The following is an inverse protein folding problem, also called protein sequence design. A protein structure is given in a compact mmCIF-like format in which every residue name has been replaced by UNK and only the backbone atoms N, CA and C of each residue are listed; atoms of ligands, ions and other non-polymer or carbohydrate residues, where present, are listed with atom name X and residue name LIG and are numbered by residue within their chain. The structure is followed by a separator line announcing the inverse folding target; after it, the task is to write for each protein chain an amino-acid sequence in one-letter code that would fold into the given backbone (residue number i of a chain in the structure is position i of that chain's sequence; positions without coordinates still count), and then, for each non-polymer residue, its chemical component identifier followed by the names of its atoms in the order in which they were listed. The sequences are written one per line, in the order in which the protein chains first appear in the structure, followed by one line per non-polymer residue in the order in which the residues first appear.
data_IF_229588880215
#
_entry.id   IF_229588880215
#
_cell.length_a   1.000
_cell.length_b   1.000
_cell.length_c   1.000
_cell.angle_alpha   90.00
_cell.angle_beta   90.00
_cell.angle_gamma   90.00
#
_symmetry.space_group_name_H-M   'P 1'
#
loop_
_entity.id
_entity.type
_entity.pdbx_description
1 polymer ?
#
# COMPACT_ATOMS: atom_id res chain seq x y z
N UNK A 1 18.62 28.53 -14.55
CA UNK A 1 17.32 28.67 -15.39
C UNK A 1 17.33 26.69 -15.64
N UNK A 2 16.25 26.19 -15.21
CA UNK A 2 16.05 25.47 -15.05
C UNK A 2 14.89 24.88 -15.79
N UNK A 3 14.33 23.75 -16.46
CA UNK A 3 13.19 23.98 -16.82
C UNK A 3 12.80 21.98 -16.16
N UNK A 4 11.35 22.16 -15.82
CA UNK A 4 10.68 21.15 -15.12
C UNK A 4 10.94 20.29 -15.87
N UNK A 5 11.18 19.00 -15.24
CA UNK A 5 10.95 17.52 -16.08
C UNK A 5 9.69 16.92 -16.01
N UNK A 6 9.23 17.09 -17.37
CA UNK A 6 8.11 16.31 -17.30
C UNK A 6 8.06 15.40 -19.02
N UNK A 7 8.28 14.32 -18.83
CA UNK A 7 8.44 13.40 -19.74
C UNK A 7 7.36 12.77 -20.68
N UNK A 8 6.20 13.20 -20.12
CA UNK A 8 4.73 12.78 -20.94
C UNK A 8 4.57 14.18 -21.73
N UNK A 9 4.73 15.25 -20.98
CA UNK A 9 4.63 16.56 -21.67
C UNK A 9 5.28 16.70 -23.17
N UNK A 10 6.75 16.31 -22.42
CA UNK A 10 7.77 16.45 -23.69
C UNK A 10 7.55 15.27 -24.95
N UNK A 11 6.74 14.21 -24.54
CA UNK A 11 6.41 13.29 -25.60
C UNK A 11 5.16 13.58 -26.06
N UNK A 12 4.34 14.24 -25.72
CA UNK A 12 3.51 15.05 -26.10
C UNK A 12 3.71 16.05 -27.28
N UNK A 13 4.71 16.94 -26.79
CA UNK A 13 4.78 17.99 -27.41
C UNK A 13 6.05 17.52 -28.77
N UNK A 14 6.63 16.42 -28.69
CA UNK A 14 7.09 15.84 -29.95
C UNK A 14 6.45 15.58 -30.76
N UNK A 15 4.79 14.78 -30.30
CA UNK A 15 4.04 14.73 -31.37
C UNK A 15 3.45 15.57 -31.89
N UNK A 16 3.11 16.56 -32.02
CA UNK A 16 2.20 17.19 -32.02
C UNK A 16 3.20 18.35 -32.83
N UNK A 17 4.53 18.78 -32.95
CA UNK A 17 5.19 19.61 -33.39
C UNK A 17 6.00 18.91 -34.43
N UNK A 18 6.42 19.56 -35.74
CA UNK A 18 7.28 18.92 -36.63
C UNK A 18 8.44 20.38 -36.75
N UNK A 19 8.12 21.65 -36.77
CA UNK A 19 9.10 22.69 -36.57
C UNK A 19 9.25 23.01 -35.27
N UNK A 20 10.22 22.54 -34.21
CA UNK A 20 10.02 22.37 -33.04
C UNK A 20 10.64 23.82 -32.30
N UNK A 21 10.53 24.84 -32.01
CA UNK A 21 11.09 26.04 -31.60
C UNK A 21 10.67 26.45 -30.36
N UNK A 22 11.42 26.32 -29.25
CA UNK A 22 11.48 26.62 -27.87
C UNK A 22 11.41 28.04 -27.91
N UNK A 23 10.56 28.62 -26.72
CA UNK A 23 10.47 30.59 -26.79
C UNK A 23 9.82 30.79 -25.75
N UNK A 24 10.75 31.31 -25.01
CA UNK A 24 10.97 31.62 -23.19
C UNK A 24 9.65 33.06 -23.45
N UNK A 25 8.67 32.88 -22.90
CA UNK A 25 8.07 33.50 -22.45
C UNK A 25 7.85 33.88 -20.67
N UNK A 26 7.41 34.89 -20.46
CA UNK A 26 7.16 35.88 -18.84
C UNK A 26 5.25 35.99 -18.40
N UNK A 27 5.39 36.23 -17.09
CA UNK A 27 4.28 36.12 -16.44
C UNK A 27 4.50 36.89 -14.98
N UNK A 28 3.24 37.86 -14.93
CA UNK A 28 3.77 39.23 -13.59
C UNK A 28 4.17 38.18 -12.43
N UNK A 29 5.28 38.84 -11.42
CA UNK A 29 5.69 37.96 -10.44
C UNK A 29 4.50 37.04 -9.23
N UNK A 30 3.89 39.03 -9.55
CA UNK A 30 2.20 38.35 -8.79
C UNK A 30 1.74 37.11 -8.26
N UNK A 31 1.78 36.47 -9.72
CA UNK A 31 1.08 35.52 -9.78
C UNK A 31 1.92 33.93 -8.84
N UNK A 32 3.00 34.43 -8.39
CA UNK A 32 3.96 33.42 -7.69
C UNK A 32 3.34 33.66 -6.56
N UNK A 33 2.52 34.15 -6.06
CA UNK A 33 2.17 34.02 -4.56
C UNK A 33 0.76 32.79 -4.40
N UNK A 34 0.44 32.24 -5.68
CA UNK A 34 -0.34 31.21 -5.54
C UNK A 34 0.66 30.14 -5.96
N UNK A 35 0.33 28.55 -5.01
CA UNK A 35 1.15 27.69 -4.89
C UNK A 35 1.42 27.28 -6.17
N UNK A 36 3.14 26.92 -6.08
CA UNK A 36 3.24 26.52 -7.45
C UNK A 36 3.08 25.19 -8.02
N UNK A 37 2.41 24.37 -7.53
CA UNK A 37 1.22 23.41 -8.30
C UNK A 37 0.33 23.58 -9.08
N UNK A 38 -0.51 25.19 -8.88
CA UNK A 38 -1.39 25.23 -9.35
C UNK A 38 -0.95 25.75 -10.86
N UNK A 39 -0.07 27.07 -10.53
CA UNK A 39 0.61 27.30 -11.53
C UNK A 39 1.21 26.34 -12.78
N UNK A 40 1.79 25.28 -12.00
CA UNK A 40 2.21 24.35 -13.27
C UNK A 40 1.12 23.73 -13.91
N UNK A 41 0.78 23.31 -13.04
CA UNK A 41 -0.83 22.56 -13.69
C UNK A 41 -1.55 23.15 -14.76
N UNK A 42 -1.64 24.72 -14.47
CA UNK A 42 -2.37 25.68 -14.98
C UNK A 42 -1.66 26.02 -16.55
N UNK A 43 -0.21 25.73 -16.60
CA UNK A 43 0.76 25.69 -17.58
C UNK A 43 0.58 24.77 -17.99
N UNK A 44 0.52 23.52 -18.19
CA UNK A 44 0.64 22.12 -18.36
C UNK A 44 -0.81 21.66 -19.08
N UNK A 45 -1.75 21.97 -18.21
CA UNK A 45 -3.08 21.17 -18.57
C UNK A 45 -3.98 22.03 -19.69
N UNK A 46 -3.88 23.33 -19.71
CA UNK A 46 -4.59 24.36 -20.71
C UNK A 46 -3.43 24.27 -21.32
N UNK A 47 -2.06 24.26 -21.77
CA UNK A 47 -1.22 25.03 -22.57
C UNK A 47 -0.52 24.65 -23.31
N UNK A 48 0.23 23.48 -22.68
CA UNK A 48 1.55 22.42 -23.04
C UNK A 48 2.29 23.29 -22.32
N UNK A 49 2.47 24.47 -21.72
CA UNK A 49 3.82 24.70 -21.42
C UNK A 49 4.43 24.36 -20.17
N UNK A 50 6.28 24.04 -20.57
CA UNK A 50 6.87 23.75 -19.65
C UNK A 50 7.18 25.04 -18.31
N UNK A 51 7.42 24.85 -17.52
CA UNK A 51 7.43 25.58 -16.05
C UNK A 51 8.94 26.16 -15.69
N UNK A 52 9.54 26.98 -15.36
CA UNK A 52 10.68 27.09 -15.63
C UNK A 52 11.02 27.64 -14.18
N UNK A 53 12.37 26.88 -13.83
CA UNK A 53 12.68 27.07 -12.46
C UNK A 53 14.22 28.17 -12.09
N UNK A 54 14.29 28.43 -11.29
CA UNK A 54 15.82 29.16 -10.65
C UNK A 54 16.18 28.13 -9.08
N UNK A 55 17.21 29.12 -9.32
CA UNK A 55 17.77 28.84 -7.51
C UNK A 55 17.13 29.41 -7.16
N UNK A 56 15.86 29.62 -6.50
CA UNK A 56 14.96 30.21 -5.69
C UNK A 56 13.77 29.51 -5.84
N UNK A 57 13.37 28.52 -6.61
CA UNK A 57 12.20 27.59 -7.01
C UNK A 57 12.08 28.24 -8.26
N UNK A 58 10.31 27.87 -8.50
CA UNK A 58 9.87 28.47 -9.44
C UNK A 58 9.48 29.74 -9.91
N UNK A 59 9.84 30.27 -11.16
CA UNK A 59 10.14 31.49 -11.80
C UNK A 59 8.81 31.63 -12.40
N UNK A 60 8.58 33.26 -12.67
CA UNK A 60 7.69 33.66 -13.63
C UNK A 60 7.59 33.73 -15.22
N UNK A 61 9.15 32.41 -15.53
CA UNK A 61 8.82 32.42 -16.66
C UNK A 61 8.67 31.08 -17.15
N UNK A 62 7.91 30.52 -18.56
CA UNK A 62 7.87 29.82 -19.14
C UNK A 62 8.35 29.08 -20.38
N UNK A 63 8.07 28.00 -20.89
CA UNK A 63 8.86 27.86 -21.94
C UNK A 63 7.46 27.20 -22.62
N UNK A 64 7.36 27.64 -23.95
CA UNK A 64 6.20 27.29 -25.30
C UNK A 64 7.21 26.78 -26.07
N UNK A 65 6.07 25.49 -26.76
CA UNK A 65 7.03 25.23 -27.98
C UNK A 65 6.08 25.38 -29.27
N UNK A 66 6.65 26.48 -30.24
CA UNK A 66 5.75 26.98 -31.80
C UNK A 66 6.43 25.65 -32.54
N UNK A 67 5.31 25.68 -33.26
CA UNK A 67 5.68 24.84 -34.67
C UNK A 67 5.16 26.27 -35.75
N UNK A 68 5.71 27.15 -35.51
CA UNK A 68 5.75 28.55 -36.47
C UNK A 68 7.08 28.34 -36.72
N UNK A 69 6.63 29.06 -38.97
CA UNK A 69 7.92 29.19 -39.15
C UNK A 69 8.17 30.54 -39.31
N UNK A 70 9.07 31.76 -38.87
CA UNK A 70 8.43 32.74 -39.48
C UNK A 70 9.79 33.05 -38.73
N UNK A 71 10.89 34.44 -39.05
CA UNK A 71 11.59 35.41 -38.80
C UNK A 71 11.46 36.14 -36.55
N UNK A 72 10.03 36.21 -36.90
CA UNK A 72 9.74 37.17 -35.31
C UNK A 72 8.64 36.37 -34.63
N UNK A 73 9.24 36.03 -33.44
CA UNK A 73 8.27 34.89 -32.79
C UNK A 73 7.64 35.74 -31.73
N UNK A 74 7.88 37.80 -31.82
CA UNK A 74 7.47 38.44 -30.40
C UNK A 74 6.19 38.49 -30.45
N UNK A 75 4.64 38.09 -31.46
CA UNK A 75 3.24 38.39 -31.31
C UNK A 75 3.03 36.99 -30.85
N UNK A 76 3.36 35.76 -30.95
CA UNK A 76 3.58 34.42 -30.64
C UNK A 76 4.12 34.61 -29.00
N UNK A 77 5.25 34.93 -28.56
CA UNK A 77 5.15 35.24 -27.20
C UNK A 77 3.93 35.89 -26.62
N UNK A 78 4.36 36.96 -26.71
CA UNK A 78 3.08 38.35 -26.34
C UNK A 78 1.72 37.66 -26.21
N UNK A 79 1.27 36.72 -27.54
CA UNK A 79 0.05 36.23 -26.67
C UNK A 79 -0.10 34.79 -25.90
N UNK A 80 0.81 33.95 -26.06
CA UNK A 80 0.89 32.96 -25.27
C UNK A 80 0.89 33.84 -23.64
N UNK A 81 1.81 34.80 -23.56
CA UNK A 81 1.80 35.43 -22.25
C UNK A 81 0.20 36.05 -21.69
N UNK A 82 -0.42 36.70 -22.79
CA UNK A 82 -1.73 37.19 -22.87
C UNK A 82 -2.88 36.32 -22.12
N UNK A 83 -2.22 35.29 -22.77
CA UNK A 83 -3.30 33.51 -22.09
C UNK A 83 -2.68 33.39 -21.23
N UNK A 84 -1.86 33.02 -20.75
CA UNK A 84 -1.33 32.34 -19.50
C UNK A 84 -1.62 33.21 -18.27
N UNK A 85 -1.65 35.08 -18.59
CA UNK A 85 -2.29 35.78 -17.44
C UNK A 85 -3.64 35.98 -16.95
N UNK A 86 -4.23 35.25 -17.93
CA UNK A 86 -5.54 35.59 -17.95
C UNK A 86 -6.12 34.24 -17.09
N UNK A 87 -5.40 32.86 -17.48
CA UNK A 87 -5.95 31.90 -16.67
C UNK A 87 -5.23 31.94 -15.18
N UNK A 88 -4.22 32.14 -14.97
CA UNK A 88 -3.39 32.61 -13.54
C UNK A 88 -4.12 33.60 -13.21
N UNK A 89 -4.75 34.65 -13.70
CA UNK A 89 -5.79 35.93 -12.65
C UNK A 89 -6.95 34.91 -12.24
N UNK A 90 -7.89 34.12 -12.96
CA UNK A 90 -8.92 32.90 -12.35
C UNK A 90 -8.62 32.42 -11.21
N UNK A 91 -6.99 31.77 -11.46
CA UNK A 91 -6.72 31.21 -10.50
C UNK A 91 -6.21 31.83 -9.28
N UNK A 92 -5.80 32.90 -9.40
CA UNK A 92 -5.38 34.27 -7.93
C UNK A 92 -7.14 34.20 -7.38
N UNK A 93 -8.38 34.26 -8.55
CA UNK A 93 -9.02 34.77 -7.83
C UNK A 93 -9.78 33.60 -6.96
N UNK A 94 -9.68 32.24 -7.46
CA UNK A 94 -10.03 31.43 -6.92
C UNK A 94 -9.64 31.05 -5.58
N UNK A 95 -8.13 31.18 -5.49
CA UNK A 95 -7.38 30.85 -4.42
C UNK A 95 -7.46 31.92 -3.52
N UNK A 96 -7.85 33.36 -3.56
CA UNK A 96 -8.18 34.31 -2.79
C UNK A 96 -9.64 33.95 -2.34
N UNK A 97 -10.46 33.67 -2.75
CA UNK A 97 -11.89 33.24 -2.33
C UNK A 97 -11.58 32.12 -1.79
N UNK A 98 -11.07 31.04 -1.84
CA UNK A 98 -10.89 29.94 -1.25
C UNK A 98 -10.13 30.17 0.40
N UNK A 99 -9.01 30.94 0.32
CA UNK A 99 -8.74 31.42 1.60
C UNK A 99 -9.43 32.46 2.72
N UNK A 100 -10.18 33.32 2.14
CA UNK A 100 -10.92 34.11 2.38
C UNK A 100 -12.34 33.64 3.34
N UNK A 101 -12.26 31.80 2.47
CA UNK A 101 -13.90 31.28 3.52
C UNK A 101 -13.30 29.99 4.15
N UNK A 102 -11.90 29.68 4.13
CA UNK A 102 -11.29 28.67 4.77
C UNK A 102 -12.00 27.33 3.95
N UNK A 103 -11.16 26.21 5.13
CA UNK A 103 -12.30 24.82 4.77
C UNK A 103 -13.54 24.82 5.57
N UNK A 104 -14.31 24.42 4.96
CA UNK A 104 -15.74 24.22 5.46
C UNK A 104 -15.83 22.25 4.97
N UNK A 105 -15.73 21.58 6.22
CA UNK A 105 -15.75 20.00 6.21
C UNK A 105 -17.33 19.60 6.28
N UNK A 106 -18.56 20.94 6.83
CA UNK A 106 -19.57 20.78 6.50
C UNK A 106 -20.38 20.78 5.47
N UNK A 107 -20.11 21.19 4.55
CA UNK A 107 -19.99 21.14 2.93
C UNK A 107 -20.07 19.67 2.24
N UNK A 108 -18.91 18.97 2.87
CA UNK A 108 -19.32 17.47 2.82
C UNK A 108 -20.57 16.53 2.94
N UNK A 109 -21.77 16.81 3.95
CA UNK A 109 -22.66 16.12 4.10
C UNK A 109 -23.35 16.91 2.72
N UNK A 110 -23.11 17.67 1.38
CA UNK A 110 -23.75 17.78 0.37
C UNK A 110 -23.50 17.13 -0.76
N UNK A 111 -22.36 16.39 -0.88
CA UNK A 111 -21.29 16.15 -1.92
C UNK A 111 -21.51 14.43 -1.65
N UNK A 112 -22.69 14.10 -2.45
CA UNK A 112 -22.47 12.35 -2.86
C UNK A 112 -20.94 11.57 -3.25
N UNK A 113 -20.93 10.94 -2.27
CA UNK A 113 -19.51 10.11 -2.58
C UNK A 113 -19.87 8.84 -3.48
N UNK A 114 -21.10 7.74 -2.98
CA UNK A 114 -21.55 7.25 -3.70
C UNK A 114 -22.85 6.41 -3.64
N UNK A 115 -23.62 5.93 -4.62
CA UNK A 115 -24.65 5.47 -4.28
C UNK A 115 -24.89 4.21 -3.38
N UNK A 116 -25.33 4.04 -2.48
CA UNK A 116 -25.20 3.26 -1.19
C UNK A 116 -24.12 3.46 -0.02
N UNK A 117 -23.29 4.53 -0.19
CA UNK A 117 -22.18 4.81 0.67
C UNK A 117 -22.67 5.81 1.57
N UNK A 118 -23.25 6.66 0.91
CA UNK A 118 -23.85 8.17 1.25
C UNK A 118 -23.20 9.41 0.87
N UNK A 119 -22.72 10.27 1.44
CA UNK A 119 -22.05 11.67 1.32
C UNK A 119 -20.74 11.05 1.79
N UNK A 120 -20.22 12.36 0.94
CA UNK A 120 -18.16 12.68 1.37
C UNK A 120 -18.13 12.83 2.94
N UNK A 121 -18.97 13.44 3.80
CA UNK A 121 -19.14 13.35 5.19
C UNK A 121 -19.09 11.92 5.61
N UNK A 122 -19.84 11.34 5.14
CA UNK A 122 -20.57 10.09 5.80
C UNK A 122 -19.12 8.99 5.65
N UNK A 123 -18.20 9.05 4.02
CA UNK A 123 -17.56 8.70 4.18
C UNK A 123 -15.84 9.09 5.19
N UNK A 124 -15.79 10.22 5.22
CA UNK A 124 -14.84 11.11 6.44
C UNK A 124 -15.21 10.42 7.72
N UNK A 125 -16.26 10.29 8.37
CA UNK A 125 -16.56 9.67 9.70
C UNK A 125 -16.54 8.46 9.61
N UNK A 126 -16.55 6.96 8.59
CA UNK A 126 -16.16 5.79 8.81
C UNK A 126 -14.48 5.93 8.60
N UNK A 127 -13.44 6.66 7.85
CA UNK A 127 -12.07 6.89 7.56
C UNK A 127 -11.77 6.74 9.52
N UNK A 128 -12.67 8.45 10.10
CA UNK A 128 -12.55 8.49 11.74
C UNK A 128 -12.22 7.35 12.17
N UNK A 129 -13.43 6.21 12.18
CA UNK A 129 -14.00 5.08 12.95
C UNK A 129 -12.28 4.20 12.69
N UNK A 130 -12.20 3.87 10.75
CA UNK A 130 -10.76 3.54 11.05
C UNK A 130 -9.77 3.67 11.27
N UNK A 131 -9.65 4.62 11.59
CA UNK A 131 -7.99 5.37 12.34
C UNK A 131 -8.40 4.65 13.72
N UNK A 132 -9.76 5.07 14.45
CA UNK A 132 -9.74 5.28 15.75
C UNK A 132 -8.90 2.80 15.96
N UNK A 133 -9.50 2.16 15.32
CA UNK A 133 -8.85 0.93 15.19
C UNK A 133 -7.97 0.96 14.64
N UNK A 134 -6.96 1.66 13.56
CA UNK A 134 -5.47 1.25 13.53
C UNK A 134 -4.68 1.88 14.65
N UNK A 135 -5.10 2.81 15.24
CA UNK A 135 -4.05 3.43 16.22
C UNK A 135 -4.12 2.46 17.39
N UNK A 136 -5.24 1.94 17.47
CA UNK A 136 -5.32 1.04 18.76
C UNK A 136 -4.54 -0.28 18.27
N UNK A 137 -4.55 -0.01 17.17
CA UNK A 137 -3.51 -1.70 17.04
C UNK A 137 -2.08 -1.31 16.12
N UNK A 138 -1.81 -0.31 16.07
CA UNK A 138 -0.02 0.55 15.92
C UNK A 138 0.16 0.81 16.75
N UNK A 139 -0.62 1.16 18.30
CA UNK A 139 -0.46 1.56 19.46
C UNK A 139 -0.05 3.27 19.17
N UNK A 140 -0.44 3.90 18.78
CA UNK A 140 -0.57 5.35 18.30
C UNK A 140 -1.56 5.60 19.35
N UNK A 141 -0.65 6.88 19.64
CA UNK A 141 -1.69 7.78 20.73
C UNK A 141 -2.44 9.09 20.37
N UNK A 142 -2.22 9.54 19.10
CA UNK A 142 -2.77 10.88 17.96
C UNK A 142 -3.79 10.80 17.13
N UNK A 143 -4.91 9.92 18.17
CA UNK A 143 -5.85 9.70 17.65
C UNK A 143 -7.09 10.96 17.24
N UNK A 144 -6.99 12.06 18.14
CA UNK A 144 -7.32 13.17 18.25
C UNK A 144 -7.32 14.02 17.12
N UNK A 145 -5.80 14.08 16.75
CA UNK A 145 -4.86 15.13 15.58
C UNK A 145 -5.38 14.36 14.36
N UNK A 146 -5.20 12.83 14.59
CA UNK A 146 -5.86 12.17 13.45
C UNK A 146 -7.20 12.43 12.66
N UNK A 147 -7.89 12.63 14.00
CA UNK A 147 -9.55 12.51 13.56
C UNK A 147 -9.53 14.18 12.85
N UNK A 148 -9.09 15.05 13.51
CA UNK A 148 -8.92 16.47 13.14
C UNK A 148 -8.52 16.62 11.52
N UNK A 149 -7.40 15.95 11.11
CA UNK A 149 -6.78 15.69 9.80
C UNK A 149 -7.80 14.92 8.70
N UNK A 150 -8.26 13.81 9.40
CA UNK A 150 -9.77 13.19 8.59
C UNK A 150 -10.63 13.79 8.10
N UNK A 151 -11.18 14.47 9.23
CA UNK A 151 -12.31 15.77 8.37
C UNK A 151 -12.02 16.80 8.08
N UNK A 152 -10.88 18.00 7.95
CA UNK A 152 -10.28 18.63 6.73
C UNK A 152 -9.95 17.67 5.72
N UNK A 153 -9.65 16.87 6.00
CA UNK A 153 -8.80 15.77 4.39
C UNK A 153 -9.86 15.91 3.00
N UNK A 154 -10.98 15.85 3.06
CA UNK A 154 -11.28 15.99 2.03
C UNK A 154 -12.64 17.71 1.51
N UNK A 155 -11.95 18.62 2.80
CA UNK A 155 -12.94 19.31 2.67
C UNK A 155 -12.32 20.94 1.81
N UNK A 156 -11.22 20.22 0.84
CA UNK A 156 -10.89 20.70 -0.23
C UNK A 156 -11.78 20.70 -1.65
N UNK A 157 -12.22 19.86 -1.61
CA UNK A 157 -13.26 19.38 -3.00
C UNK A 157 -14.51 20.33 -2.63
N UNK A 158 -14.68 20.95 -1.70
CA UNK A 158 -15.53 22.63 -1.20
C UNK A 158 -15.19 23.57 -2.21
N UNK A 159 -14.12 23.61 -2.68
CA UNK A 159 -13.25 25.08 -2.97
C UNK A 159 -13.63 25.11 -4.30
N UNK A 160 -13.18 26.46 -4.48
CA UNK A 160 -13.46 26.76 -6.01
C UNK A 160 -12.06 26.73 -7.02
N UNK A 161 -11.26 26.51 -6.69
CA UNK A 161 -9.91 25.80 -6.87
C UNK A 161 -9.53 24.30 -7.06
N UNK A 162 -10.18 23.38 -6.19
CA UNK A 162 -10.44 22.28 -6.80
C UNK A 162 -11.32 22.08 -7.63
N UNK A 163 -12.72 22.43 -7.62
CA UNK A 163 -13.39 22.07 -8.53
C UNK A 163 -13.07 22.43 -9.59
N UNK A 164 -12.22 23.72 -10.24
CA UNK A 164 -11.84 23.74 -11.58
C UNK A 164 -10.44 22.99 -11.81
N UNK A 165 -9.47 22.61 -10.84
CA UNK A 165 -8.41 21.64 -10.90
C UNK A 165 -8.29 20.77 -9.66
N UNK A 166 -8.93 19.44 -10.11
CA UNK A 166 -9.76 18.34 -9.42
C UNK A 166 -7.94 17.19 -8.87
N UNK A 167 -7.19 17.26 -9.71
CA UNK A 167 -5.83 16.60 -9.77
C UNK A 167 -4.93 17.55 -8.16
N UNK A 168 -5.43 18.56 -7.90
CA UNK A 168 -5.06 19.20 -6.62
C UNK A 168 -5.89 19.24 -5.11
N UNK A 169 -6.57 18.22 -5.47
CA UNK A 169 -6.69 17.73 -4.10
C UNK A 169 -6.32 17.13 -3.41
N UNK A 170 -6.40 17.14 -1.50
CA UNK A 170 -5.32 16.80 -0.97
C UNK A 170 -4.34 17.93 -0.48
N UNK A 171 -3.98 18.09 -1.66
CA UNK A 171 -2.57 19.33 -2.03
C UNK A 171 -2.98 20.80 -1.39
N UNK A 172 -4.21 21.25 -2.58
CA UNK A 172 -5.43 22.47 -1.79
C UNK A 172 -5.72 23.05 -0.46
N UNK A 173 -5.94 21.10 0.15
CA UNK A 173 -6.44 21.59 1.62
C UNK A 173 -5.35 21.72 2.66
N UNK A 174 -3.95 21.00 2.11
CA UNK A 174 -2.74 21.40 2.98
C UNK A 174 -2.71 22.70 2.75
N UNK A 175 -2.64 23.35 2.35
CA UNK A 175 -2.38 24.45 1.55
C UNK A 175 -2.94 25.71 2.21
N UNK A 176 -4.47 25.42 2.42
CA UNK A 176 -5.56 26.02 3.33
C UNK A 176 -5.54 25.65 4.76
N UNK A 177 -5.40 24.28 5.23
CA UNK A 177 -4.98 24.07 6.31
C UNK A 177 -3.91 24.62 6.87
N UNK A 178 -3.13 24.85 6.47
CA UNK A 178 -1.78 25.58 6.92
C UNK A 178 -1.94 27.10 7.07
N UNK A 179 -3.04 27.86 6.23
CA UNK A 179 -3.32 29.20 6.43
C UNK A 179 -4.29 29.26 7.59
N UNK A 180 -4.96 28.27 8.11
CA UNK A 180 -5.84 28.49 8.93
C UNK A 180 -5.38 28.05 10.44
N UNK A 181 -4.10 27.85 10.42
CA UNK A 181 -3.19 27.74 11.62
C UNK A 181 -2.91 26.07 11.96
N UNK A 182 -3.83 25.22 11.01
CA UNK A 182 -3.41 23.70 11.81
C UNK A 182 -2.05 23.54 11.91
N UNK A 183 -1.72 22.29 12.98
CA UNK A 183 -0.40 21.67 12.74
C UNK A 183 0.33 21.14 11.48
N UNK A 184 1.18 20.71 11.32
CA UNK A 184 2.11 20.42 10.08
C UNK A 184 1.89 19.42 10.11
N UNK A 185 2.22 18.10 11.14
CA UNK A 185 1.31 17.01 11.00
C UNK A 185 0.13 16.41 10.47
N UNK A 186 -0.90 17.46 10.54
CA UNK A 186 -2.47 17.75 10.19
C UNK A 186 -2.31 18.00 8.58
N UNK A 187 -1.41 19.21 8.42
CA UNK A 187 -1.59 19.70 7.23
C UNK A 187 -0.77 18.45 6.09
N UNK A 188 0.16 17.88 6.93
CA UNK A 188 0.77 16.91 5.77
C UNK A 188 0.02 15.81 5.36
N UNK A 189 -0.68 15.24 6.11
CA UNK A 189 -1.54 14.07 6.36
C UNK A 189 -2.43 14.47 5.35
N UNK A 190 -3.11 15.39 5.24
CA UNK A 190 -4.43 15.97 4.52
C UNK A 190 -3.41 15.74 3.15
N UNK A 191 -2.36 16.71 2.75
CA UNK A 191 -1.39 16.39 1.32
C UNK A 191 -1.24 15.08 0.82
N UNK A 192 -0.83 13.95 2.04
CA UNK A 192 -0.65 12.83 1.85
C UNK A 192 -1.57 12.08 1.85
N UNK A 193 -2.56 12.02 1.86
CA UNK A 193 -4.04 10.94 1.81
C UNK A 193 -4.19 10.06 1.11
N UNK A 194 -3.46 10.40 -0.26
CA UNK A 194 -3.96 9.97 -0.94
C UNK A 194 -2.48 9.03 -1.44
N UNK A 195 -1.79 9.10 -1.14
CA UNK A 195 -0.68 7.99 -1.24
C UNK A 195 -0.46 6.57 -0.70
N UNK A 196 0.11 5.53 -1.72
CA UNK A 196 0.37 5.81 -2.53
C UNK A 196 -0.55 5.87 -3.79
N UNK A 197 -0.66 6.56 -4.90
CA UNK A 197 -1.41 6.75 -5.90
C UNK A 197 -1.02 6.39 -7.39
N UNK A 198 0.15 5.50 -7.06
CA UNK A 198 0.66 4.92 -8.41
C UNK A 198 1.68 3.81 -7.92
N UNK A 199 2.17 3.09 -8.62
CA UNK A 199 3.08 1.74 -8.33
C UNK A 199 4.25 2.67 -7.73
N UNK A 200 4.59 3.82 -8.62
CA UNK A 200 6.10 4.35 -8.71
C UNK A 200 6.18 5.55 -7.83
N UNK A 201 4.55 5.92 -6.76
CA UNK A 201 4.43 6.96 -5.82
C UNK A 201 5.25 6.75 -4.38
N UNK A 202 5.61 8.02 -4.16
CA UNK A 202 6.02 7.69 -2.92
C UNK A 202 4.80 7.38 -1.30
N UNK A 203 5.51 7.12 -0.91
CA UNK A 203 4.40 6.13 0.84
C UNK A 203 4.27 7.60 1.23
N UNK A 204 3.76 7.94 2.21
CA UNK A 204 3.13 8.76 3.04
C UNK A 204 4.65 8.59 4.35
N UNK A 205 4.70 10.03 4.69
CA UNK A 205 6.05 10.50 5.06
C UNK A 205 6.60 9.86 6.39
N UNK A 206 5.19 9.89 7.59
CA UNK A 206 5.42 9.62 8.70
C UNK A 206 4.19 8.37 8.69
N UNK A 207 4.50 8.24 10.06
CA UNK A 207 3.32 7.13 10.30
C UNK A 207 1.87 7.76 10.88
N UNK A 208 1.92 9.11 11.09
CA UNK A 208 0.74 9.84 11.20
C UNK A 208 -0.11 9.84 9.48
N UNK A 209 0.42 10.27 8.96
CA UNK A 209 0.07 10.27 7.45
C UNK A 209 0.02 8.94 6.73
N UNK A 210 0.16 7.79 7.16
CA UNK A 210 -0.21 6.66 6.52
C UNK A 210 -1.30 5.97 7.41
N UNK A 211 -1.49 6.42 8.36
CA UNK A 211 -3.12 5.97 9.25
C UNK A 211 -4.01 6.98 8.47
N UNK A 212 -3.72 8.16 7.94
CA UNK A 212 -4.60 8.90 7.34
C UNK A 212 -5.01 8.34 5.64
N UNK A 213 -3.51 7.59 5.11
CA UNK A 213 -3.84 7.41 4.15
C UNK A 213 -4.44 6.10 4.13
N UNK A 214 -4.32 4.85 4.68
CA UNK A 214 -4.75 3.79 5.44
C UNK A 214 -6.00 3.86 4.93
N UNK A 215 -6.85 5.34 6.29
CA UNK A 215 -8.12 4.84 6.53
C UNK A 215 -8.81 5.07 5.30
N UNK A 216 -8.39 6.02 4.69
CA UNK A 216 -8.81 6.28 3.24
C UNK A 216 -9.11 4.94 1.97
N UNK A 217 -8.13 4.23 2.12
CA UNK A 217 -7.76 3.88 1.23
C UNK A 217 -8.93 2.06 2.08
N UNK A 218 -8.92 1.91 2.86
CA UNK A 218 -9.67 0.94 3.88
C UNK A 218 -11.18 1.12 3.37
N UNK A 219 -11.27 2.78 3.38
CA UNK A 219 -13.16 2.98 3.45
C UNK A 219 -13.54 2.57 2.04
N UNK A 220 -12.26 3.24 1.27
CA UNK A 220 -13.36 2.61 -0.54
C UNK A 220 -12.92 1.65 -0.69
N UNK A 221 -12.14 0.46 -0.05
CA UNK A 221 -12.46 -0.98 -0.36
C UNK A 221 -13.37 -1.92 0.26
N UNK A 222 -13.77 -1.43 1.72
CA UNK A 222 -14.46 -2.08 2.20
C UNK A 222 -16.01 -1.50 1.96
N UNK A 223 -16.06 -0.23 1.50
CA UNK A 223 -16.85 0.52 1.02
C UNK A 223 -17.77 0.02 -0.10
N UNK A 224 -16.33 -0.39 -1.17
CA UNK A 224 -17.03 -0.65 -2.73
C UNK A 224 -17.44 -2.06 -2.61
N UNK A 225 -16.88 -3.08 -1.89
CA UNK A 225 -17.31 -4.58 -1.16
C UNK A 225 -18.42 -4.52 -0.52
N UNK A 226 -18.69 -3.49 0.17
CA UNK A 226 -20.37 -3.73 0.68
C UNK A 226 -21.22 -3.13 0.49
N UNK A 227 -21.35 -2.61 -1.29
CA UNK A 227 -22.29 -2.66 -2.14
C UNK A 227 -21.87 -3.27 -3.76
N UNK A 228 -21.24 -4.57 -3.34
CA UNK A 228 -20.76 -5.23 -4.33
C UNK A 228 -20.47 -5.06 -5.75
N UNK A 229 -19.57 -3.57 -5.42
CA UNK A 229 -18.71 -3.37 -6.78
C UNK A 229 -17.33 -3.75 -6.74
N UNK A 230 -17.43 -5.33 -6.87
CA UNK A 230 -16.04 -6.04 -6.86
C UNK A 230 -15.54 -6.14 -7.83
N UNK A 231 -14.11 -6.22 -8.46
CA UNK A 231 -13.82 -6.21 -9.57
C UNK A 231 -13.46 -7.03 -10.25
N UNK A 232 -14.34 -7.56 -11.48
CA UNK A 232 -14.10 -8.59 -12.53
C UNK A 232 -13.22 -8.52 -13.92
N UNK A 233 -12.58 -9.81 -13.80
CA UNK A 233 -11.38 -9.92 -15.17
C UNK A 233 -10.86 -8.67 -14.67
N UNK A 234 -10.23 -7.83 -16.17
CA UNK A 234 -9.44 -7.31 -15.89
C UNK A 234 -9.41 -5.36 -15.76
N UNK A 235 -10.97 -5.95 -15.44
CA UNK A 235 -11.53 -4.16 -15.28
C UNK A 235 -11.73 -3.78 -14.13
N UNK A 236 -10.91 -2.61 -13.41
CA UNK A 236 -10.71 -2.23 -12.33
C UNK A 236 -11.59 -0.46 -12.03
N UNK A 237 -12.75 -0.51 -12.59
CA UNK A 237 -13.08 1.02 -12.98
C UNK A 237 -13.19 1.91 -11.27
N UNK A 238 -12.29 1.11 -10.14
CA UNK A 238 -12.47 1.64 -8.77
C UNK A 238 -11.17 1.94 -8.51
N UNK A 239 -10.09 1.04 -8.94
CA UNK A 239 -8.98 1.12 -8.73
C UNK A 239 -8.32 0.29 -7.76
N UNK A 240 -9.46 -0.52 -7.16
CA UNK A 240 -9.49 -0.93 -5.76
C UNK A 240 -8.14 -2.47 -5.57
N UNK A 241 -7.92 -3.09 -6.89
CA UNK A 241 -6.44 -3.25 -6.43
C UNK A 241 -5.27 -2.25 -5.96
N UNK A 242 -5.16 -1.30 -6.70
CA UNK A 242 -4.85 -0.16 -6.49
C UNK A 242 -4.61 0.55 -4.96
N UNK A 243 -5.33 -0.24 -4.69
CA UNK A 243 -5.85 0.77 -3.32
C UNK A 243 -5.48 -0.66 -2.43
N UNK A 244 -5.56 -1.69 -2.30
CA UNK A 244 -4.70 -2.93 -2.08
C UNK A 244 -3.04 -3.09 -2.36
N UNK A 245 -2.68 -2.88 -2.92
CA UNK A 245 -1.43 -2.45 -3.12
C UNK A 245 -1.16 -1.37 -2.27
N UNK A 246 -1.76 -0.62 -1.54
CA UNK A 246 -1.13 0.40 -1.41
C UNK A 246 -1.59 0.77 0.28
N UNK A 247 -2.33 -0.39 0.84
CA UNK A 247 -2.13 -1.24 2.17
C UNK A 247 -1.02 -1.96 2.54
N UNK A 248 -0.49 -2.51 1.47
CA UNK A 248 0.36 -3.44 1.99
C UNK A 248 1.79 -2.85 1.83
N UNK A 249 2.02 -1.68 0.70
CA UNK A 249 2.86 -1.07 1.16
C UNK A 249 2.99 -0.14 2.11
N UNK A 250 1.66 0.12 2.66
CA UNK A 250 2.07 1.43 3.73
C UNK A 250 2.24 0.29 4.95
N UNK A 251 1.41 -0.87 5.35
CA UNK A 251 1.81 -1.40 6.03
C UNK A 251 2.94 -2.40 6.44
N UNK A 252 3.40 -2.58 5.12
CA UNK A 252 5.25 -3.16 5.55
C UNK A 252 6.20 -2.18 5.61
N UNK A 253 5.69 -0.84 4.97
CA UNK A 253 6.62 0.69 5.29
C UNK A 253 6.81 0.76 6.90
N UNK A 254 5.53 0.70 7.81
CA UNK A 254 5.61 1.13 8.82
C UNK A 254 5.92 0.22 9.88
N UNK A 255 6.43 -1.32 9.20
CA UNK A 255 6.55 -2.23 9.83
C UNK A 255 6.42 -2.75 11.20
N UNK A 256 5.03 -2.42 11.35
CA UNK A 256 4.38 -3.04 12.60
C UNK A 256 3.49 -4.02 12.75
N UNK A 257 3.11 -4.87 13.42
CA UNK A 257 2.14 -5.92 13.50
C UNK A 257 0.48 -5.71 12.93
N UNK A 258 -0.12 -6.26 11.63
CA UNK A 258 -0.65 -5.70 11.16
C UNK A 258 -2.25 -7.03 10.08
N UNK A 259 -2.57 -7.61 11.55
CA UNK A 259 -2.95 -8.33 11.09
C UNK A 259 -4.56 -8.36 10.24
N UNK A 260 -4.35 -8.51 9.01
CA UNK A 260 -6.13 -8.03 8.39
C UNK A 260 -7.03 -8.41 8.47
N UNK A 261 -7.44 -10.04 9.38
CA UNK A 261 -8.39 -10.47 9.52
C UNK A 261 -9.18 -9.84 10.79
N UNK A 262 -7.95 -9.70 12.11
CA UNK A 262 -8.47 -8.88 13.11
C UNK A 262 -9.11 -7.26 12.91
N UNK A 263 -8.55 -6.49 11.94
CA UNK A 263 -8.90 -5.59 10.90
C UNK A 263 -10.21 -5.47 10.74
N UNK A 264 -10.05 -6.23 10.02
CA UNK A 264 -11.53 -6.71 9.01
C UNK A 264 -12.70 -7.08 9.76
N UNK A 265 -12.51 -7.73 10.68
CA UNK A 265 -13.60 -8.20 11.42
C UNK A 265 -13.90 -7.27 12.68
N UNK A 266 -12.83 -5.72 13.13
CA UNK A 266 -13.23 -5.08 13.75
C UNK A 266 -14.19 -4.03 12.63
N UNK A 267 -13.68 -4.05 11.55
CA UNK A 267 -14.17 -3.01 10.99
C UNK A 267 -15.73 -3.27 10.11
N UNK A 268 -16.09 -4.77 10.07
CA UNK A 268 -17.02 -5.48 9.52
C UNK A 268 -18.64 -4.74 10.01
N UNK A 269 -18.86 -4.21 10.88
CA UNK A 269 -19.78 -3.80 11.70
C UNK A 269 -20.21 -2.46 11.25
N UNK A 270 -19.35 -1.91 10.75
CA UNK A 270 -19.33 -0.40 10.11
C UNK A 270 -20.03 -0.35 8.91
N UNK A 271 -20.13 -1.28 8.09
CA UNK A 271 -20.62 -0.99 6.34
C UNK A 271 -22.00 -2.57 6.25
N UNK A 272 -22.48 -2.62 5.19
CA UNK A 272 -23.27 -3.63 4.71
C UNK A 272 -22.80 -4.40 4.78
N UNK A 273 -23.45 -6.21 5.01
CA UNK A 273 -22.85 -7.05 5.04
C UNK A 273 -22.22 -7.52 3.69
N UNK A 274 -20.80 -8.01 3.41
CA UNK A 274 -20.24 -8.07 2.20
C UNK A 274 -19.15 -10.13 2.87
N UNK A 275 -18.87 -10.35 2.01
CA UNK A 275 -18.13 -11.92 2.31
C UNK A 275 -16.61 -10.87 2.65
N UNK A 276 -16.30 -11.25 3.91
CA UNK A 276 -14.93 -10.76 4.35
C UNK A 276 -14.04 -11.87 3.81
N UNK A 277 -14.48 -13.06 3.51
CA UNK A 277 -12.92 -14.14 2.98
C UNK A 277 -12.72 -13.52 1.31
N UNK A 278 -13.75 -13.09 0.83
CA UNK A 278 -13.64 -12.60 -0.72
C UNK A 278 -12.78 -11.55 -0.66
N UNK A 279 -12.86 -10.60 0.15
CA UNK A 279 -12.15 -9.13 0.20
C UNK A 279 -10.26 -9.25 1.32
N UNK A 280 -10.70 -10.77 1.96
CA UNK A 280 -9.12 -10.61 2.39
C UNK A 280 -8.74 -11.68 1.19
N UNK A 281 -8.84 -12.57 0.44
CA UNK A 281 -8.01 -13.31 -0.43
C UNK A 281 -7.75 -12.06 -1.67
N UNK A 282 -9.07 -10.88 -2.00
CA UNK A 282 -8.44 -10.01 -2.56
C UNK A 282 -7.24 -8.95 -2.60
N UNK A 283 -7.21 -8.84 -1.15
CA UNK A 283 -6.01 -8.54 -0.80
C UNK A 283 -4.81 -9.04 -0.59
N UNK A 284 -4.82 -10.34 -0.36
CA UNK A 284 -3.30 -11.26 -0.21
C UNK A 284 -2.71 -11.38 -1.76
N UNK A 285 -4.04 -11.20 -2.80
CA UNK A 285 -3.79 -12.23 -4.36
C UNK A 285 -2.83 -10.81 -4.52
N UNK A 286 -2.52 -9.54 -4.20
CA UNK A 286 -1.84 -8.80 -4.69
C UNK A 286 -0.52 -8.96 -4.26
N UNK A 287 -0.14 -10.09 -2.79
CA UNK A 287 1.46 -10.44 -2.88
C UNK A 287 1.49 -11.34 -3.57
N UNK A 288 1.32 -12.06 -4.55
CA UNK A 288 1.87 -12.57 -5.47
C UNK A 288 2.74 -11.80 -6.87
N UNK A 289 2.09 -10.61 -7.19
CA UNK A 289 2.83 -9.55 -7.81
C UNK A 289 3.67 -8.89 -7.22
N UNK A 290 3.36 -8.68 -6.08
CA UNK A 290 4.14 -7.99 -4.86
C UNK A 290 6.06 -8.09 -4.89
N UNK A 291 5.74 -10.06 -4.72
CA UNK A 291 7.56 -10.32 -5.46
C UNK A 291 8.00 -10.83 -6.41
N UNK A 292 8.77 -10.75 -6.73
CA UNK A 292 9.56 -11.41 -8.48
C UNK A 292 10.05 -12.30 -7.74
N UNK A 293 9.44 -13.86 -7.70
CA UNK A 293 9.89 -15.05 -7.27
C UNK A 293 8.52 -15.97 -7.80
N UNK A 294 8.91 -17.09 -7.80
CA UNK A 294 8.18 -18.55 -8.48
C UNK A 294 6.77 -18.21 -7.26
N UNK A 295 5.82 -17.93 -7.79
CA UNK A 295 3.94 -17.82 -7.00
C UNK A 295 4.13 -18.75 -5.59
N UNK A 296 4.59 -19.89 -6.06
CA UNK A 296 4.79 -21.66 -5.30
C UNK A 296 5.04 -20.80 -3.44
N UNK A 297 5.77 -19.68 -3.75
CA UNK A 297 6.83 -19.03 -2.46
C UNK A 297 5.57 -18.36 -1.42
N UNK A 298 4.83 -17.73 -2.37
CA UNK A 298 3.82 -16.73 -1.77
C UNK A 298 2.70 -17.89 -1.24
N UNK A 299 2.41 -18.78 -2.77
CA UNK A 299 1.06 -20.18 -2.00
C UNK A 299 1.45 -20.54 -0.90
N UNK A 300 2.85 -21.15 -1.00
CA UNK A 300 3.06 -21.71 0.84
C UNK A 300 2.78 -21.20 1.56
N UNK A 301 3.42 -19.42 1.70
CA UNK A 301 2.85 -18.94 2.74
C UNK A 301 1.77 -18.65 3.33
N UNK A 302 0.83 -18.28 2.12
CA UNK A 302 -0.75 -17.90 2.33
C UNK A 302 -1.77 -18.71 2.91
N UNK A 303 -0.84 -20.21 2.17
CA UNK A 303 -1.34 -21.42 2.98
C UNK A 303 -1.33 -21.87 4.40
N UNK A 304 -0.38 -21.15 4.85
CA UNK A 304 -0.53 -21.26 6.73
C UNK A 304 -1.11 -20.27 6.90
N UNK A 305 -2.27 -19.79 6.78
CA UNK A 305 -3.62 -19.14 6.89
C UNK A 305 -2.94 -18.15 8.04
N UNK A 306 -1.58 -17.64 8.03
CA UNK A 306 -1.14 -16.03 8.62
C UNK A 306 -1.58 -15.15 8.56
N UNK A 307 -2.34 -13.99 8.82
CA UNK A 307 -3.08 -12.68 8.26
C UNK A 307 -2.56 -11.67 8.61
N UNK A 308 -1.09 -11.64 9.39
CA UNK A 308 -0.32 -10.83 9.50
C UNK A 308 0.83 -10.60 8.65
N UNK A 309 0.40 -9.31 7.74
CA UNK A 309 0.86 -8.73 6.64
C UNK A 309 2.77 -9.00 6.87
N UNK A 310 3.27 -8.39 7.84
CA UNK A 310 4.46 -8.20 8.67
C UNK A 310 5.45 -9.97 8.66
N UNK A 311 4.38 -10.42 9.33
CA UNK A 311 4.91 -12.07 9.58
C UNK A 311 4.95 -12.91 8.06
N UNK A 312 3.81 -12.22 6.86
CA UNK A 312 3.78 -13.07 5.46
C UNK A 312 5.12 -12.57 4.96
N UNK A 313 5.52 -11.27 4.91
CA UNK A 313 6.37 -10.55 4.50
C UNK A 313 7.58 -11.12 4.93
N UNK A 314 7.96 -11.54 5.99
CA UNK A 314 9.06 -11.84 6.56
C UNK A 314 9.38 -13.62 6.24
N UNK A 315 8.59 -14.23 6.49
CA UNK A 315 8.09 -15.51 5.90
C UNK A 315 8.54 -16.02 4.33
N UNK A 316 7.83 -15.34 3.64
CA UNK A 316 7.99 -15.08 1.87
C UNK A 316 9.98 -14.50 2.01
N UNK A 317 10.38 -13.70 2.10
CA UNK A 317 11.86 -13.02 2.36
C UNK A 317 12.67 -14.36 2.84
N UNK A 318 12.60 -14.89 3.92
CA UNK A 318 13.16 -16.06 4.77
C UNK A 318 12.76 -17.22 3.49
N UNK A 319 12.19 -17.53 2.66
CA UNK A 319 12.22 -18.35 2.24
C UNK A 319 12.98 -18.40 0.67
N UNK A 320 12.94 -17.27 0.29
CA UNK A 320 13.58 -16.28 -0.74
C UNK A 320 15.22 -16.15 -0.80
N UNK A 321 15.44 -16.25 0.81
CA UNK A 321 16.81 -16.60 1.14
C UNK A 321 17.40 -17.83 1.11
N UNK A 322 16.82 -18.76 1.62
CA UNK A 322 16.94 -20.43 1.60
C UNK A 322 16.69 -20.93 0.07
N UNK A 323 16.04 -20.62 -0.35
CA UNK A 323 16.03 -21.40 -2.25
C UNK A 323 17.13 -20.80 -2.45
N UNK A 324 18.07 -19.78 -2.60
CA UNK A 324 19.43 -19.32 -2.90
C UNK A 324 20.31 -20.33 -2.14
N UNK A 325 20.21 -21.29 -0.93
CA UNK A 325 21.58 -22.06 -0.70
C UNK A 325 21.36 -22.95 -1.55
N UNK A 326 22.45 -23.62 -1.78
CA UNK A 326 23.08 -25.10 -2.10
C UNK A 326 22.23 -26.09 -2.00
N UNK A 327 21.58 -27.47 -1.97
CA UNK A 327 20.97 -28.64 -2.09
C UNK A 327 19.46 -28.06 -1.02
N UNK A 328 18.82 -26.81 -1.94
CA UNK A 328 17.51 -26.40 -1.62
C UNK A 328 16.37 -27.31 -1.96
N UNK A 329 16.71 -28.03 -3.19
CA UNK A 329 15.78 -29.37 -3.96
C UNK A 329 15.60 -30.16 -3.02
N UNK A 330 17.05 -31.03 -2.64
CA UNK A 330 16.94 -31.74 -1.91
C UNK A 330 16.39 -32.07 -0.63
N UNK A 331 16.66 -30.50 0.15
CA UNK A 331 16.20 -30.43 1.38
C UNK A 331 14.75 -30.48 1.45
N UNK A 332 14.02 -29.53 0.11
CA UNK A 332 12.65 -29.83 0.33
C UNK A 332 11.81 -30.77 -0.03
N UNK A 333 12.77 -32.12 -0.87
CA UNK A 333 12.39 -33.24 -1.17
C UNK A 333 11.63 -34.00 0.47
N UNK A 334 12.76 -34.10 1.35
CA UNK A 334 12.44 -34.37 2.73
C UNK A 334 11.38 -33.95 3.15
N UNK A 335 11.14 -32.85 3.26
CA UNK A 335 9.88 -31.76 4.14
C UNK A 335 8.81 -32.00 3.56
N UNK A 336 9.03 -32.10 2.12
CA UNK A 336 7.47 -32.54 1.42
C UNK A 336 6.85 -33.81 1.94
N UNK A 337 7.82 -34.69 2.16
CA UNK A 337 7.41 -35.94 2.22
C UNK A 337 6.83 -36.13 3.23
N UNK A 338 7.38 -35.34 4.55
CA UNK A 338 7.26 -35.03 5.96
C UNK A 338 5.91 -34.07 6.09
N UNK A 339 5.28 -33.38 5.11
CA UNK A 339 3.96 -32.79 5.12
C UNK A 339 3.12 -33.64 4.94
N UNK A 340 3.51 -34.17 4.01
CA UNK A 340 1.94 -35.45 3.15
C UNK A 340 1.76 -36.55 4.14
N UNK A 341 2.86 -37.31 4.70
CA UNK A 341 2.74 -37.98 6.21
C UNK A 341 2.18 -37.22 7.18
N UNK A 342 2.28 -35.72 7.45
CA UNK A 342 1.85 -35.63 8.58
C UNK A 342 0.45 -35.25 8.48
N UNK A 343 -0.37 -35.88 9.58
CA UNK A 343 -1.88 -35.96 9.83
C UNK A 343 -2.02 -35.11 11.18
N UNK A 344 -2.74 -34.14 11.24
CA UNK A 344 -3.28 -33.67 12.45
C UNK A 344 -3.48 -34.76 13.50
N UNK A 345 -2.66 -35.15 14.29
CA UNK A 345 -2.65 -35.78 15.75
C UNK A 345 -3.38 -34.87 17.30
N UNK A 346 -4.20 -35.24 17.76
CA UNK A 346 -4.35 -34.44 19.30
C UNK A 346 -3.84 -35.20 20.24
N UNK A 347 -2.78 -36.13 20.45
CA UNK A 347 -1.34 -36.93 21.22
C UNK A 347 -0.63 -36.12 21.03
N UNK A 348 0.04 -35.87 22.43
CA UNK A 348 1.60 -35.20 22.40
C UNK A 348 2.75 -36.17 22.20
N UNK A 349 3.70 -36.07 21.89
CA UNK A 349 4.42 -36.47 22.04
C UNK A 349 4.90 -37.51 23.21
N UNK A 350 4.94 -38.58 23.64
CA UNK A 350 5.19 -39.29 24.99
C UNK A 350 6.67 -40.01 24.83
N UNK A 351 7.94 -39.54 25.31
CA UNK A 351 9.42 -40.38 24.69
C UNK A 351 9.69 -41.61 25.66
N UNK A 352 8.82 -42.10 26.86
CA UNK A 352 8.80 -43.39 27.06
C UNK A 352 8.05 -44.32 26.22
N UNK A 353 7.75 -43.61 25.13
CA UNK A 353 7.07 -44.60 23.89
C UNK A 353 8.23 -44.73 22.96
N UNK A 354 9.00 -44.08 22.70
CA UNK A 354 10.35 -44.47 21.87
C UNK A 354 10.98 -45.48 22.01
N UNK A 355 11.17 -46.29 20.72
CA UNK A 355 11.67 -48.01 20.77
C UNK A 355 13.11 -47.72 19.94
N UNK A 356 13.05 -47.23 19.19
CA UNK A 356 14.09 -46.90 18.41
C UNK A 356 15.19 -45.50 18.63
N UNK A 357 16.19 -45.46 18.45
CA UNK A 357 17.17 -43.99 18.83
C UNK A 357 16.99 -42.99 18.02
N UNK A 358 16.39 -43.28 16.63
CA UNK A 358 15.97 -42.14 15.43
C UNK A 358 14.65 -41.14 15.85
N UNK A 359 14.12 -42.39 16.64
CA UNK A 359 13.05 -41.02 17.66
C UNK A 359 13.32 -40.23 18.58
N UNK A 360 14.01 -40.59 19.58
CA UNK A 360 15.20 -39.96 20.41
C UNK A 360 15.96 -38.91 19.63
N UNK A 361 17.10 -39.51 18.67
CA UNK A 361 17.63 -38.55 18.20
C UNK A 361 16.49 -37.06 17.41
N UNK A 362 15.81 -37.56 16.87
CA UNK A 362 14.57 -36.49 16.20
C UNK A 362 14.14 -35.47 16.98
N UNK A 363 13.63 -36.23 18.33
CA UNK A 363 12.79 -35.22 18.70
C UNK A 363 13.91 -34.27 19.94
N UNK A 364 15.10 -34.97 19.96
CA UNK A 364 15.80 -34.04 20.80
C UNK A 364 16.39 -33.08 19.96
N UNK A 365 16.98 -33.35 18.91
CA UNK A 365 17.35 -32.12 17.41
C UNK A 365 16.26 -30.83 17.84
N UNK A 366 14.97 -31.85 17.05
CA UNK A 366 14.06 -30.77 17.07
C UNK A 366 13.50 -29.86 18.64
N UNK A 367 13.92 -30.39 19.62
CA UNK A 367 13.75 -29.60 20.66
C UNK A 367 14.56 -28.71 20.93
N UNK A 368 16.25 -28.71 20.34
CA UNK A 368 17.16 -27.76 20.45
C UNK A 368 16.99 -26.74 19.20
N UNK A 369 16.58 -27.19 18.26
CA UNK A 369 16.48 -26.05 16.96
C UNK A 369 14.93 -25.21 16.99
N UNK A 370 13.82 -25.73 17.98
CA UNK A 370 12.75 -25.09 17.78
C UNK A 370 13.27 -23.60 18.88
N UNK A 371 14.39 -23.31 19.35
CA UNK A 371 14.66 -22.12 19.67
C UNK A 371 15.32 -21.19 19.07
N UNK A 372 14.30 -20.09 18.43
CA UNK A 372 14.66 -19.21 17.68
C UNK A 372 14.28 -17.80 18.04
N UNK A 373 15.04 -16.62 17.31
CA UNK A 373 14.69 -15.34 17.69
C UNK A 373 14.12 -14.53 16.77
N UNK A 374 14.22 -15.26 15.49
CA UNK A 374 13.90 -14.68 14.12
C UNK A 374 13.17 -15.90 13.41
N UNK A 375 11.73 -15.62 12.20
CA UNK A 375 11.37 -16.29 11.34
C UNK A 375 12.64 -17.11 10.33
N UNK A 376 13.88 -16.24 9.93
CA UNK A 376 14.97 -16.62 9.20
C UNK A 376 15.52 -17.81 9.42
N UNK A 377 15.93 -17.50 10.93
CA UNK A 377 16.75 -18.72 12.02
C UNK A 377 15.89 -19.50 12.06
N UNK A 378 14.73 -19.38 12.05
CA UNK A 378 13.60 -21.02 12.84
C UNK A 378 13.63 -21.41 11.94
N UNK A 379 13.24 -21.08 10.31
CA UNK A 379 13.33 -21.51 9.09
C UNK A 379 14.47 -21.98 8.88
N UNK A 380 15.57 -21.73 8.96
CA UNK A 380 17.31 -22.37 8.75
C UNK A 380 17.36 -23.92 9.82
N UNK A 381 16.98 -23.30 10.79
CA UNK A 381 17.00 -24.73 12.07
C UNK A 381 16.36 -25.93 12.04
N UNK A 382 15.09 -25.24 11.36
CA UNK A 382 14.04 -26.79 11.06
C UNK A 382 14.80 -27.07 9.41
N UNK A 383 14.89 -26.39 8.69
CA UNK A 383 16.10 -27.36 7.39
C UNK A 383 17.32 -28.04 7.75
N UNK A 384 17.55 -28.09 9.25
CA UNK A 384 19.44 -28.26 9.32
C UNK A 384 18.38 -29.49 9.99
N UNK A 385 16.97 -30.38 10.64
CA UNK A 385 16.74 -30.97 10.63
C UNK A 385 16.82 -32.53 10.00
N UNK A 386 17.01 -32.06 8.83
CA UNK A 386 16.63 -33.25 7.31
C UNK A 386 17.95 -34.71 7.58
N UNK A 387 18.66 -34.29 8.22
CA UNK A 387 19.66 -35.55 8.25
C UNK A 387 19.01 -36.78 9.68
N UNK A 388 18.49 -36.11 10.25
CA UNK A 388 17.88 -36.98 11.54
C UNK A 388 16.26 -37.19 11.08
N UNK A 389 15.56 -36.29 10.03
CA UNK A 389 14.35 -37.09 9.48
C UNK A 389 14.24 -38.19 8.65
N UNK A 390 15.70 -37.58 7.62
CA UNK A 390 16.17 -39.11 6.74
C UNK A 390 15.97 -40.31 7.85
N UNK A 391 16.93 -40.04 8.58
CA UNK A 391 17.47 -41.45 9.22
C UNK A 391 15.82 -41.81 10.24
N UNK A 392 15.05 -41.02 10.64
CA UNK A 392 13.72 -41.34 11.44
C UNK A 392 13.12 -41.96 10.21
N UNK A 393 12.93 -41.97 8.91
CA UNK A 393 12.21 -42.01 7.68
C UNK A 393 12.72 -43.74 7.10
N UNK A 394 13.85 -43.53 7.16
CA UNK A 394 14.56 -44.97 6.87
C UNK A 394 14.79 -45.94 8.03
N UNK A 395 14.54 -45.60 9.56
CA UNK A 395 14.41 -47.27 10.48
C UNK A 395 13.22 -46.76 10.98
N UNK A 396 12.37 -45.96 10.76
CA UNK A 396 11.40 -45.83 11.63
C UNK A 396 10.14 -46.12 10.94
N UNK A 397 9.14 -47.17 11.03
CA UNK A 397 7.92 -47.11 10.11
C UNK A 397 6.42 -46.46 11.29
N UNK A 398 6.18 -45.65 10.44
CA UNK A 398 5.08 -44.32 11.16
C UNK A 398 4.06 -45.28 11.26
N UNK A 399 3.37 -45.96 10.55
CA UNK A 399 2.26 -46.48 10.40
C UNK A 399 2.37 -48.26 11.00
N UNK A 400 2.36 -47.85 12.43
CA UNK A 400 3.03 -49.16 13.16
C UNK A 400 1.52 -49.88 13.75
N UNK A 401 1.90 -51.24 13.85
CA UNK A 401 0.62 -52.38 14.04
C UNK A 401 0.20 -51.50 15.33
N UNK A 402 0.78 -51.34 16.31
CA UNK A 402 0.74 -50.41 17.51
C UNK A 402 -0.19 -49.02 17.58
N UNK A 403 -1.26 -49.14 17.96
CA UNK A 403 -2.00 -47.81 17.74
C UNK A 403 -1.26 -46.54 19.11
N UNK A 404 -0.67 -47.21 20.01
CA UNK A 404 0.39 -46.25 20.88
C UNK A 404 1.68 -45.77 20.30
N UNK A 405 2.31 -46.78 19.58
CA UNK A 405 3.44 -46.53 18.83
C UNK A 405 3.17 -45.08 17.58
N UNK A 406 2.18 -45.79 16.76
CA UNK A 406 1.77 -45.54 15.66
C UNK A 406 1.64 -43.79 16.19
N UNK A 407 0.57 -43.72 16.84
CA UNK A 407 0.06 -42.19 17.16
C UNK A 407 0.88 -41.09 17.68
N UNK A 408 2.08 -42.03 18.79
CA UNK A 408 2.87 -40.93 19.09
C UNK A 408 4.52 -40.92 18.04
N UNK A 409 4.06 -41.43 17.04
CA UNK A 409 5.05 -41.32 15.84
C UNK A 409 4.29 -40.14 14.67
N UNK A 410 3.51 -40.52 14.53
CA UNK A 410 2.70 -39.44 14.25
C UNK A 410 2.31 -38.10 14.67
N UNK A 411 1.86 -38.02 15.77
CA UNK A 411 2.54 -36.92 16.66
C UNK A 411 3.75 -35.99 16.42
N UNK A 412 5.04 -36.87 16.18
CA UNK A 412 5.90 -36.27 15.86
C UNK A 412 6.29 -35.97 14.80
N UNK A 413 5.94 -36.24 13.81
CA UNK A 413 5.91 -35.80 12.68
C UNK A 413 5.26 -34.51 12.28
N UNK A 414 4.04 -34.35 13.01
CA UNK A 414 2.69 -33.47 12.82
C UNK A 414 3.49 -32.01 14.13
N UNK A 415 3.86 -32.66 14.96
CA UNK A 415 4.40 -31.20 15.58
C UNK A 415 5.99 -30.82 14.70
N UNK A 416 6.47 -31.42 14.02
CA UNK A 416 7.56 -30.71 13.48
C UNK A 416 6.89 -30.21 12.58
N UNK A 417 6.32 -30.27 11.75
CA UNK A 417 5.20 -29.67 10.22
C UNK A 417 4.60 -28.36 11.11
N UNK A 418 4.01 -28.89 12.23
CA UNK A 418 3.27 -27.62 12.76
C UNK A 418 4.16 -26.57 13.05
N UNK A 419 5.42 -26.54 13.18
CA UNK A 419 6.39 -25.56 13.11
C UNK A 419 6.90 -24.75 11.85
N UNK A 420 6.83 -25.82 10.98
CA UNK A 420 7.03 -25.15 9.34
C UNK A 420 5.34 -24.61 9.10
N UNK A 421 4.49 -24.84 9.55
CA UNK A 421 2.83 -24.13 9.42
C UNK A 421 2.91 -22.92 9.79
N UNK A 422 3.94 -22.44 10.80
CA UNK A 422 3.95 -21.44 11.35
C UNK A 422 4.66 -20.12 10.43
N UNK A 423 5.33 -20.95 9.22
CA UNK A 423 5.83 -20.03 8.19
C UNK A 423 5.37 -20.36 7.01
N UNK A 424 5.53 -21.75 6.25
CA UNK A 424 4.87 -22.06 5.43
C UNK A 424 4.27 -23.00 5.21
N UNK A 425 3.48 -23.66 4.56
CA UNK A 425 2.56 -24.88 3.79
C UNK A 425 3.68 -25.39 2.63
N UNK A 426 4.26 -26.35 3.07
CA UNK A 426 5.70 -27.19 2.35
C UNK A 426 4.62 -28.00 1.61
N UNK A 427 3.35 -28.36 1.39
CA UNK A 427 2.74 -29.28 0.68
C UNK A 427 2.36 -28.32 -0.58
N UNK A 428 2.36 -27.15 -0.94
CA UNK A 428 2.16 -26.22 -1.80
C UNK A 428 3.94 -26.35 -2.26
#
# INVERSE_FOLDING_TARGET
IQIGEDEELLAEVVAITEYPNALLGSFEEEFLEIPGEVIITSMRENQRYFAVFNDKGLSNHFIVVSNAVCKDYSKIIHGNERVLRARLSDAMFFYQNDLQNGLKPEKLAKMTYLEGLGTMQDKSLREIKIAEILCQMLHNDKIENISTALKYAKADLATQMVYEFTDLQGIMGSYYAQKMGLDYEICLAIKEQYLPNSEQAPLPSTEFSSIVALANKLDTLIGLFSIGKIPSGTKDPYALRRAANGIIKIALNLNKEFDIQILLEKLSSHYKSFDMQILKDFIFERLYTFYTVNASFVKAVLSSQNTDLIHINQSVNALIKLSKKDNFNENFATFKRLANIATKNPHKVDESLFVQEAESKLYKAFQEKTKANSLQEKLENLFALKPFIDEFFNQVMINAEDEKLKNNRQALVYEIYAEFLKIADLKE
#
